data_IF_474667352137
#
_entry.id   IF_474667352137
#
_cell.length_a   1.000
_cell.length_b   1.000
_cell.length_c   1.000
_cell.angle_alpha   90.00
_cell.angle_beta   90.00
_cell.angle_gamma   90.00
#
_symmetry.space_group_name_H-M   'P 1'
#
loop_
_entity.id
_entity.type
_entity.pdbx_description
1 polymer ?
#
# COMPACT_ATOMS: atom_id res chain seq x y z
N UNK A 1 -32.35 15.77 14.48
CA UNK A 1 -31.24 16.34 14.23
C UNK A 1 -30.25 16.43 14.87
N UNK A 2 -30.14 15.88 16.59
CA UNK A 2 -28.95 15.91 17.22
C UNK A 2 -27.88 15.28 16.93
N UNK A 3 -28.62 14.15 16.31
CA UNK A 3 -27.19 13.46 15.41
C UNK A 3 -26.51 14.26 14.63
N UNK A 4 -26.79 15.13 13.64
CA UNK A 4 -26.57 15.79 12.13
C UNK A 4 -25.36 16.92 12.75
N UNK A 5 -25.87 17.69 14.34
CA UNK A 5 -24.99 18.24 15.43
C UNK A 5 -23.91 17.89 15.59
N UNK A 6 -24.28 16.92 16.51
CA UNK A 6 -23.18 16.22 17.00
C UNK A 6 -22.16 15.47 16.19
N UNK A 7 -22.24 15.05 14.71
CA UNK A 7 -21.26 15.05 13.99
C UNK A 7 -21.12 16.19 13.15
N UNK A 8 -21.12 17.12 13.37
CA UNK A 8 -20.52 18.65 12.66
C UNK A 8 -19.84 18.86 14.08
N UNK A 9 -19.65 18.62 15.20
CA UNK A 9 -18.87 18.64 16.28
C UNK A 9 -17.49 18.05 16.13
N UNK A 10 -17.89 16.76 16.14
CA UNK A 10 -16.91 15.60 16.09
C UNK A 10 -16.41 15.53 14.60
N UNK A 11 -16.61 15.60 13.56
CA UNK A 11 -15.70 16.58 12.31
C UNK A 11 -14.96 17.53 12.39
N UNK A 12 -15.68 18.63 12.80
CA UNK A 12 -14.41 19.39 13.70
C UNK A 12 -13.57 19.46 14.69
N UNK A 13 -14.08 18.24 15.77
CA UNK A 13 -12.31 17.66 16.50
C UNK A 13 -11.74 16.90 15.41
N UNK A 14 -12.35 16.03 15.17
CA UNK A 14 -11.13 15.06 13.78
C UNK A 14 -10.46 16.03 13.32
N UNK A 15 -10.42 16.91 12.25
CA UNK A 15 -10.49 17.77 11.26
C UNK A 15 -8.61 18.37 12.15
N UNK A 16 -9.34 18.68 13.83
CA UNK A 16 -8.19 19.31 14.29
C UNK A 16 -6.63 18.53 14.97
N UNK A 17 -7.38 16.94 14.86
CA UNK A 17 -6.10 16.03 14.80
C UNK A 17 -5.57 15.29 14.07
N UNK A 18 -6.12 14.63 13.12
CA UNK A 18 -6.10 14.36 11.82
C UNK A 18 -5.26 14.96 10.54
N UNK A 19 -4.38 14.23 9.76
CA UNK A 19 -3.79 15.05 8.96
C UNK A 19 -4.95 15.37 7.59
N UNK A 20 -4.87 16.41 6.81
CA UNK A 20 -5.69 16.96 5.68
C UNK A 20 -6.28 15.82 4.38
N UNK A 21 -5.32 15.30 4.68
CA UNK A 21 -5.37 13.94 3.29
C UNK A 21 -6.56 13.12 4.13
N UNK A 22 -7.25 12.80 5.24
CA UNK A 22 -7.80 11.87 5.98
C UNK A 22 -8.72 11.56 5.22
N UNK A 23 -9.33 10.96 4.52
CA UNK A 23 -10.33 9.70 3.90
C UNK A 23 -11.62 9.48 4.99
N UNK A 24 -10.94 9.47 6.30
CA UNK A 24 -11.91 9.59 7.55
C UNK A 24 -13.04 10.35 7.37
N UNK A 25 -12.91 11.78 7.46
CA UNK A 25 -13.51 12.51 7.29
C UNK A 25 -14.61 12.66 6.07
N UNK A 26 -14.00 12.02 4.90
CA UNK A 26 -14.94 12.13 3.90
C UNK A 26 -15.90 11.21 3.56
N UNK A 27 -15.88 9.93 4.21
CA UNK A 27 -16.30 8.60 4.74
C UNK A 27 -17.67 9.07 4.90
N UNK A 28 -19.14 8.74 4.34
CA UNK A 28 -20.04 8.78 4.56
C UNK A 28 -20.71 7.91 5.97
N UNK A 29 -20.02 6.97 6.10
CA UNK A 29 -19.89 5.91 7.26
C UNK A 29 -18.90 6.10 8.22
N UNK A 30 -18.81 7.37 8.40
CA UNK A 30 -18.27 7.41 9.81
C UNK A 30 -19.04 7.58 10.95
N UNK A 31 -18.81 6.07 11.31
CA UNK A 31 -18.94 5.24 12.73
C UNK A 31 -19.01 5.84 13.71
N UNK A 32 -20.39 5.98 14.33
CA UNK A 32 -20.55 7.45 15.90
C UNK A 32 -20.14 6.43 16.70
N UNK A 33 -19.02 6.66 17.57
CA UNK A 33 -18.92 6.16 18.89
C UNK A 33 -20.27 6.99 20.03
N UNK A 34 -21.61 6.33 20.15
CA UNK A 34 -21.80 6.84 21.49
C UNK A 34 -21.30 6.66 22.37
N UNK A 35 -21.12 7.78 23.53
CA UNK A 35 -20.07 7.46 24.68
C UNK A 35 -20.69 5.42 25.11
N UNK A 36 -19.29 4.72 25.56
CA UNK A 36 -19.26 3.65 26.05
C UNK A 36 -20.12 3.54 27.15
N UNK A 37 -20.47 4.57 27.87
CA UNK A 37 -21.56 4.02 28.42
C UNK A 37 -22.87 4.77 28.27
N UNK A 38 -23.51 5.32 26.98
CA UNK A 38 -24.25 5.71 26.64
C UNK A 38 -24.76 4.63 26.01
N UNK A 39 -24.12 3.72 25.53
CA UNK A 39 -24.66 2.27 24.53
C UNK A 39 -24.45 1.26 25.93
N UNK A 40 -24.07 1.19 27.25
CA UNK A 40 -24.43 -0.20 28.34
C UNK A 40 -25.57 0.21 28.93
N UNK A 41 -26.24 1.55 28.55
CA UNK A 41 -27.13 1.82 29.73
C UNK A 41 -28.49 1.79 28.98
N UNK A 42 -28.36 1.87 27.36
CA UNK A 42 -29.60 1.61 26.57
C UNK A 42 -31.12 3.00 26.88
N UNK A 43 -30.10 3.79 27.58
CA UNK A 43 -31.47 4.62 28.20
C UNK A 43 -32.10 5.88 26.90
N UNK A 44 -31.14 6.30 26.25
CA UNK A 44 -31.67 7.02 24.95
C UNK A 44 -31.11 6.38 23.41
N UNK A 45 -31.13 5.67 23.65
CA UNK A 45 -30.77 4.89 22.07
C UNK A 45 -30.87 3.45 21.99
N UNK A 46 -31.26 2.44 21.26
CA UNK A 46 -31.81 1.21 21.15
C UNK A 46 -30.39 0.67 20.37
N UNK A 47 -29.72 -0.32 20.26
CA UNK A 47 -28.94 -0.75 19.80
C UNK A 47 -28.70 -0.85 18.31
N UNK A 48 -29.80 -0.81 17.47
CA UNK A 48 -30.36 -0.95 16.63
C UNK A 48 -29.91 0.52 15.57
N UNK A 49 -30.27 1.64 16.43
CA UNK A 49 -30.31 2.67 16.31
C UNK A 49 -28.67 3.37 16.43
N UNK A 50 -27.98 2.66 16.83
CA UNK A 50 -26.68 2.67 17.12
C UNK A 50 -25.69 1.97 15.51
N UNK A 51 -24.97 2.97 15.14
CA UNK A 51 -24.08 2.17 14.53
C UNK A 51 -22.71 0.93 14.79
N UNK A 52 -23.11 0.62 15.95
CA UNK A 52 -22.33 -0.71 16.70
C UNK A 52 -22.38 -1.84 16.13
N UNK A 53 -23.61 -2.51 15.95
CA UNK A 53 -23.75 -4.03 15.22
C UNK A 53 -23.17 -3.62 13.89
N UNK A 54 -23.63 -3.01 13.18
CA UNK A 54 -22.61 -2.55 11.26
C UNK A 54 -21.01 -2.51 11.60
N UNK A 55 -20.53 -1.71 12.85
CA UNK A 55 -19.28 -1.66 13.01
C UNK A 55 -18.70 -3.23 13.36
N UNK A 56 -19.44 -3.70 14.54
CA UNK A 56 -18.90 -4.63 14.64
C UNK A 56 -18.67 -5.73 13.53
N UNK A 57 -20.20 -5.74 12.82
CA UNK A 57 -19.66 -7.12 11.34
C UNK A 57 -19.13 -6.36 11.02
N UNK A 58 -18.98 -5.22 10.28
CA UNK A 58 -17.42 -4.54 9.47
C UNK A 58 -16.24 -5.37 10.20
N UNK A 59 -15.93 -4.89 11.07
CA UNK A 59 -14.50 -5.25 11.79
C UNK A 59 -14.72 -6.80 11.80
N UNK A 60 -15.98 -7.75 12.74
CA UNK A 60 -15.40 -9.21 12.31
C UNK A 60 -15.26 -9.39 10.26
N UNK A 61 -16.06 -8.74 10.07
CA UNK A 61 -15.69 -9.47 8.37
C UNK A 61 -14.16 -8.73 7.89
N UNK A 62 -14.07 -7.65 7.92
CA UNK A 62 -12.75 -7.79 8.30
C UNK A 62 -11.39 -8.24 8.37
N UNK A 63 -11.03 -8.37 9.85
CA UNK A 63 -10.86 -9.64 10.17
C UNK A 63 -10.80 -10.89 10.03
N UNK A 64 -12.19 -11.65 9.82
CA UNK A 64 -11.96 -13.18 8.70
C UNK A 64 -11.54 -13.26 7.87
N UNK A 65 -11.98 -12.09 6.83
CA UNK A 65 -10.98 -11.59 5.49
C UNK A 65 -9.63 -11.95 5.21
N UNK A 66 -9.14 -11.15 6.14
CA UNK A 66 -7.74 -10.90 6.93
C UNK A 66 -7.33 -12.59 7.63
N UNK A 67 -7.50 -12.85 8.42
CA UNK A 67 -7.49 -14.70 8.56
C UNK A 67 -7.40 -15.47 7.82
N UNK A 68 -8.68 -15.30 6.61
CA UNK A 68 -8.97 -16.24 5.57
C UNK A 68 -7.41 -15.65 4.47
N UNK A 69 -7.14 -14.88 3.96
CA UNK A 69 -5.66 -14.43 3.35
C UNK A 69 -4.64 -15.12 4.13
N UNK A 70 -4.37 -14.76 5.31
CA UNK A 70 -2.92 -15.16 5.97
C UNK A 70 -3.06 -17.15 5.67
N UNK A 71 -4.18 -17.65 5.97
CA UNK A 71 -4.67 -19.21 6.08
C UNK A 71 -4.20 -19.88 4.52
N UNK A 72 -5.30 -19.08 3.85
CA UNK A 72 -4.99 -19.41 2.24
C UNK A 72 -3.22 -19.23 2.03
N UNK A 73 -2.62 -18.32 2.29
CA UNK A 73 -1.39 -17.82 1.65
C UNK A 73 -0.41 -19.05 2.18
N UNK A 74 -0.51 -19.25 3.79
CA UNK A 74 0.41 -20.42 4.80
C UNK A 74 0.16 -21.87 4.13
N UNK A 75 -1.15 -22.28 3.72
CA UNK A 75 -1.85 -23.63 2.90
C UNK A 75 -1.10 -23.49 1.96
N UNK A 76 -1.44 -22.49 0.85
CA UNK A 76 -0.39 -22.52 -0.47
C UNK A 76 1.05 -22.78 -0.49
N UNK A 77 1.63 -22.21 0.50
CA UNK A 77 3.70 -22.60 0.86
C UNK A 77 3.44 -23.77 1.41
N UNK A 78 2.93 -24.18 2.54
CA UNK A 78 3.18 -25.56 2.42
C UNK A 78 3.02 -26.63 1.36
N UNK A 79 1.60 -26.61 0.62
CA UNK A 79 1.11 -27.04 -0.42
C UNK A 79 2.02 -27.24 -1.35
N UNK A 80 3.20 -26.14 -1.69
CA UNK A 80 4.08 -26.01 -2.94
C UNK A 80 5.16 -27.30 -1.97
N UNK A 81 5.64 -26.79 -0.83
CA UNK A 81 7.07 -27.62 -0.59
C UNK A 81 6.35 -29.26 -0.43
N UNK A 82 4.63 -29.77 -0.13
CA UNK A 82 4.48 -31.17 -0.09
C UNK A 82 4.98 -31.62 -1.75
N UNK A 83 4.09 -30.77 -2.87
CA UNK A 83 4.32 -31.09 -3.75
C UNK A 83 5.83 -31.38 -4.79
N UNK A 84 6.72 -30.51 -4.02
CA UNK A 84 7.93 -30.39 -4.30
C UNK A 84 8.40 -31.94 -3.96
N UNK A 85 8.59 -32.53 -2.39
CA UNK A 85 8.77 -33.14 -1.78
C UNK A 85 8.37 -34.50 -2.32
N UNK A 86 6.93 -34.83 -2.94
CA UNK A 86 6.74 -35.76 -3.72
C UNK A 86 7.35 -35.74 -5.39
N UNK A 87 7.19 -34.80 -6.26
CA UNK A 87 8.12 -34.60 -7.03
C UNK A 87 9.81 -35.11 -6.66
N UNK A 88 10.50 -35.38 -6.11
CA UNK A 88 11.74 -36.06 -5.57
C UNK A 88 11.28 -36.87 -5.00
N UNK A 89 10.23 -37.37 -5.41
CA UNK A 89 10.08 -39.05 -4.97
C UNK A 89 9.67 -39.99 -6.52
N UNK A 90 9.42 -39.31 -7.79
CA UNK A 90 9.04 -39.74 -8.83
C UNK A 90 10.57 -39.65 -9.81
N UNK A 91 10.68 -41.11 -10.35
CA UNK A 91 11.74 -41.68 -11.52
C UNK A 91 11.28 -41.28 -12.50
N UNK A 92 10.81 -40.90 -13.41
CA UNK A 92 10.28 -41.06 -14.71
C UNK A 92 11.49 -39.79 -15.23
N UNK A 93 11.82 -40.27 -16.16
CA UNK A 93 12.99 -39.11 -17.45
C UNK A 93 13.80 -38.19 -17.01
N UNK A 94 14.95 -38.61 -17.08
CA UNK A 94 16.26 -37.32 -16.89
C UNK A 94 16.91 -37.30 -18.29
N UNK A 95 16.85 -37.30 -19.59
CA UNK A 95 17.98 -36.90 -20.35
C UNK A 95 17.13 -35.84 -21.52
N UNK A 96 15.88 -35.46 -21.16
CA UNK A 96 15.10 -34.70 -22.01
C UNK A 96 15.01 -33.19 -20.79
N UNK A 97 15.02 -32.91 -19.88
CA UNK A 97 14.69 -32.35 -19.05
C UNK A 97 15.74 -30.88 -18.73
N UNK A 98 17.11 -31.36 -19.10
CA UNK A 98 18.02 -29.93 -19.09
C UNK A 98 18.05 -28.66 -19.88
N UNK A 99 17.05 -29.62 -21.47
CA UNK A 99 16.92 -28.85 -22.71
C UNK A 99 15.53 -27.95 -22.45
N UNK A 100 14.76 -28.43 -21.95
CA UNK A 100 13.42 -27.66 -21.46
C UNK A 100 13.86 -26.65 -20.04
N UNK A 101 14.35 -26.38 -19.50
CA UNK A 101 14.19 -25.99 -18.58
C UNK A 101 15.42 -24.63 -18.70
N UNK A 102 16.09 -24.81 -19.51
CA UNK A 102 17.32 -24.13 -20.41
C UNK A 102 16.19 -23.05 -20.89
N UNK A 103 14.94 -23.79 -22.04
CA UNK A 103 14.11 -23.18 -22.83
C UNK A 103 13.03 -22.05 -21.79
N UNK A 104 12.90 -22.80 -20.87
CA UNK A 104 12.08 -22.06 -20.07
C UNK A 104 12.45 -20.74 -19.25
N UNK A 105 13.61 -20.57 -18.90
CA UNK A 105 14.59 -19.76 -17.97
C UNK A 105 14.95 -18.48 -19.21
N UNK A 106 15.13 -18.41 -20.52
CA UNK A 106 15.70 -17.63 -20.93
C UNK A 106 13.88 -16.90 -21.27
N UNK A 107 12.86 -17.81 -21.41
CA UNK A 107 11.34 -16.80 -21.82
C UNK A 107 11.20 -16.18 -20.48
N UNK A 108 11.57 -17.11 -19.53
CA UNK A 108 11.54 -16.15 -18.02
C UNK A 108 12.00 -15.06 -18.41
N UNK A 109 13.32 -14.70 -18.25
CA UNK A 109 14.31 -13.28 -18.85
C UNK A 109 13.61 -12.29 -19.58
N UNK A 110 13.14 -13.06 -20.68
CA UNK A 110 12.29 -12.12 -21.39
C UNK A 110 11.22 -11.43 -21.38
N UNK A 111 10.47 -12.17 -20.47
CA UNK A 111 9.75 -12.23 -19.41
C UNK A 111 10.03 -10.74 -18.37
N UNK A 112 10.78 -11.13 -18.29
CA UNK A 112 11.28 -9.78 -16.80
C UNK A 112 11.56 -8.97 -17.24
N UNK A 113 12.61 -8.80 -18.55
CA UNK A 113 12.80 -7.34 -19.34
C UNK A 113 11.29 -6.82 -19.90
N UNK A 114 10.62 -7.48 -20.41
CA UNK A 114 9.30 -6.96 -20.52
C UNK A 114 8.20 -6.14 -19.42
N UNK A 115 8.19 -6.66 -18.28
CA UNK A 115 7.94 -6.27 -16.75
C UNK A 115 8.60 -5.08 -16.72
N UNK A 116 10.25 -5.17 -16.40
CA UNK A 116 10.78 -3.91 -16.27
C UNK A 116 10.78 -2.78 -17.33
N UNK A 117 10.49 -3.02 -18.28
CA UNK A 117 10.28 -1.58 -19.25
C UNK A 117 8.48 -1.50 -18.87
N UNK A 118 7.95 -2.13 -18.68
CA UNK A 118 6.57 -1.89 -18.41
C UNK A 118 6.42 -0.52 -16.76
N UNK A 119 7.56 -1.39 -15.97
CA UNK A 119 7.61 -0.68 -14.48
C UNK A 119 7.90 0.90 -14.69
N UNK A 120 9.03 0.79 -16.03
CA UNK A 120 9.99 2.09 -16.15
C UNK A 120 8.92 3.26 -16.60
N UNK A 121 7.67 2.56 -17.72
CA UNK A 121 6.88 3.43 -17.90
C UNK A 121 5.98 3.98 -16.73
N UNK A 122 5.16 3.03 -16.09
CA UNK A 122 4.46 3.41 -15.00
C UNK A 122 5.10 4.42 -14.24
N UNK A 123 6.34 4.27 -14.06
CA UNK A 123 7.02 5.58 -13.10
C UNK A 123 7.71 6.55 -13.74
N UNK A 124 7.49 6.94 -14.96
CA UNK A 124 7.88 7.89 -15.70
C UNK A 124 7.05 8.80 -15.83
N UNK A 125 5.78 8.58 -15.26
CA UNK A 125 4.71 9.20 -15.36
C UNK A 125 4.85 10.43 -13.74
N UNK A 126 5.41 10.40 -13.20
CA UNK A 126 5.84 10.86 -11.86
C UNK A 126 6.81 11.87 -11.86
N UNK A 127 7.54 11.79 -12.59
CA UNK A 127 8.61 13.00 -13.12
C UNK A 127 8.04 14.20 -13.18
N UNK A 128 7.09 14.41 -14.68
CA UNK A 128 6.68 15.67 -14.86
C UNK A 128 5.85 16.54 -13.82
N UNK A 129 5.22 16.09 -12.72
CA UNK A 129 4.36 16.32 -11.52
C UNK A 129 5.27 16.85 -10.94
N UNK A 130 6.50 16.01 -10.18
CA UNK A 130 7.67 16.45 -9.53
C UNK A 130 7.95 17.76 -9.82
N UNK A 131 8.65 17.59 -10.59
CA UNK A 131 9.24 18.83 -11.11
C UNK A 131 8.35 20.71 -10.94
N UNK A 132 6.88 19.64 -11.50
CA UNK A 132 6.06 21.00 -11.18
C UNK A 132 5.96 21.43 -9.95
N UNK A 133 5.55 20.16 -9.06
CA UNK A 133 5.21 20.60 -7.66
C UNK A 133 6.70 21.11 -6.72
N UNK A 134 8.20 20.90 -7.02
CA UNK A 134 9.21 21.67 -6.89
C UNK A 134 8.67 22.54 -7.17
N UNK A 135 8.55 23.54 -8.17
CA UNK A 135 8.43 24.82 -9.06
C UNK A 135 7.47 25.33 -8.16
N UNK A 136 6.42 24.75 -8.02
CA UNK A 136 5.36 25.39 -7.23
C UNK A 136 5.62 25.31 -5.77
N UNK A 137 6.70 24.59 -5.02
CA UNK A 137 6.39 24.79 -3.61
C UNK A 137 7.88 26.10 -3.58
N UNK A 138 8.55 26.14 -4.32
CA UNK A 138 9.81 27.09 -4.32
C UNK A 138 9.03 28.58 -4.57
N UNK A 139 8.04 28.99 -5.23
CA UNK A 139 7.32 29.78 -5.55
C UNK A 139 6.51 30.33 -4.47
N UNK A 140 5.56 29.16 -3.89
CA UNK A 140 4.91 29.80 -2.60
C UNK A 140 5.64 29.62 -1.09
N UNK A 141 6.48 28.74 -0.62
CA UNK A 141 7.03 28.47 0.74
C UNK A 141 6.88 29.81 1.47
N UNK A 142 7.25 30.74 0.97
CA UNK A 142 7.41 31.79 2.22
C UNK A 142 5.85 32.30 2.09
N UNK A 143 4.59 32.55 1.70
CA UNK A 143 3.28 32.52 1.55
C UNK A 143 2.57 31.49 2.55
N UNK A 144 2.95 30.17 2.38
CA UNK A 144 2.83 29.22 2.93
C UNK A 144 3.54 29.34 4.61
N UNK A 145 4.63 29.43 4.84
CA UNK A 145 5.53 29.72 5.77
C UNK A 145 4.89 30.80 6.86
N UNK A 146 4.42 31.73 6.31
CA UNK A 146 4.16 33.37 6.65
C UNK A 146 2.75 32.87 7.53
N UNK A 147 1.77 32.01 6.82
CA UNK A 147 0.26 31.71 7.08
C UNK A 147 0.30 30.70 8.14
N UNK A 148 1.35 30.18 8.27
CA UNK A 148 2.08 28.51 9.31
C UNK A 148 2.12 29.48 10.59
N UNK A 149 3.07 30.55 10.70
CA UNK A 149 3.53 31.60 12.06
C UNK A 149 2.29 32.59 11.71
N UNK A 150 1.25 32.72 11.69
CA UNK A 150 0.67 34.01 12.31
C UNK A 150 -0.97 33.25 12.57
N UNK A 151 -1.40 34.05 13.92
CA UNK A 151 -2.59 33.64 14.46
C UNK A 151 -3.32 34.75 14.93
N UNK A 152 -4.69 34.62 15.02
CA UNK A 152 -5.43 35.53 14.85
C UNK A 152 -6.20 36.14 16.04
N UNK A 153 -5.23 35.78 16.83
CA UNK A 153 -5.42 36.26 18.74
C UNK A 153 -4.23 36.42 18.88
N UNK A 154 -3.23 37.14 17.99
CA UNK A 154 -2.13 37.86 18.13
C UNK A 154 -0.67 36.50 18.73
N UNK A 155 0.29 37.23 19.35
CA UNK A 155 1.61 36.52 19.87
C UNK A 155 1.51 35.74 21.54
N UNK A 156 0.29 36.20 22.27
CA UNK A 156 0.20 36.01 23.32
C UNK A 156 0.45 34.38 23.74
N UNK A 157 1.00 34.00 24.58
CA UNK A 157 0.73 32.01 24.39
C UNK A 157 1.19 31.23 23.01
N UNK A 158 1.41 32.36 21.99
CA UNK A 158 1.67 31.67 20.72
C UNK A 158 3.43 30.61 20.77
N UNK A 159 4.46 31.52 21.51
CA UNK A 159 5.80 31.25 21.62
C UNK A 159 5.97 29.67 22.34
N UNK A 160 4.93 29.55 23.07
CA UNK A 160 5.62 28.00 23.63
C UNK A 160 4.86 27.12 22.27
N UNK A 161 3.22 27.15 22.10
CA UNK A 161 3.30 26.64 20.96
C UNK A 161 3.89 26.29 19.75
N UNK A 162 5.17 27.33 19.39
CA UNK A 162 5.76 27.59 18.56
C UNK A 162 7.09 26.75 19.38
N UNK A 163 7.23 26.95 20.26
CA UNK A 163 8.23 26.46 20.67
C UNK A 163 8.01 24.90 20.93
N UNK A 164 6.74 23.57 21.65
CA UNK A 164 6.39 23.12 21.12
C UNK A 164 6.04 22.13 19.56
N UNK A 165 6.30 23.15 18.73
CA UNK A 165 6.45 22.39 17.03
C UNK A 165 7.49 22.29 16.83
N UNK A 166 8.50 23.15 17.42
CA UNK A 166 10.17 22.93 17.10
C UNK A 166 10.56 21.96 17.90
N UNK A 167 10.30 21.61 18.99
CA UNK A 167 10.43 20.45 20.11
C UNK A 167 10.40 18.85 19.12
N UNK A 168 9.31 19.35 18.60
CA UNK A 168 8.77 18.09 17.72
C UNK A 168 8.89 17.76 16.24
N UNK A 169 10.05 18.88 15.86
CA UNK A 169 10.58 19.01 14.35
C UNK A 169 9.17 19.05 13.51
N UNK A 170 8.83 20.11 14.08
CA UNK A 170 7.52 20.60 12.89
C UNK A 170 6.53 20.31 13.22
N UNK A 171 6.21 19.74 14.03
CA UNK A 171 4.78 18.99 14.22
C UNK A 171 4.20 19.26 15.38
N UNK A 172 2.99 19.91 15.54
CA UNK A 172 2.46 20.11 17.11
C UNK A 172 0.72 19.46 16.68
N UNK A 173 0.35 18.90 17.22
CA UNK A 173 -1.26 18.90 17.55
C UNK A 173 -1.66 18.70 18.95
N UNK A 174 -2.87 19.22 19.36
CA UNK A 174 -3.47 19.65 20.54
C UNK A 174 -5.02 19.47 20.78
N UNK A 175 -5.41 19.66 21.60
CA UNK A 175 -6.69 19.09 22.13
C UNK A 175 -7.67 20.73 21.61
N UNK A 176 -6.97 21.35 21.92
CA UNK A 176 -7.31 23.51 21.50
C UNK A 176 -7.42 23.57 20.77
N UNK A 177 -5.96 23.46 20.10
CA UNK A 177 -5.42 24.15 18.80
C UNK A 177 -5.12 22.96 17.72
N UNK A 178 -5.56 23.76 16.24
CA UNK A 178 -5.77 22.94 15.23
C UNK A 178 -4.00 22.31 14.80
N UNK A 179 -3.73 20.97 14.10
CA UNK A 179 -2.66 20.66 14.14
C UNK A 179 -1.77 21.64 12.90
N UNK A 180 -0.56 21.74 14.00
CA UNK A 180 0.57 22.68 12.79
C UNK A 180 1.77 21.67 12.21
N UNK A 181 1.64 21.36 11.06
CA UNK A 181 2.47 20.73 10.33
C UNK A 181 3.26 21.28 9.36
N UNK A 182 4.55 21.92 9.41
CA UNK A 182 5.38 23.16 9.10
C UNK A 182 5.83 21.97 7.79
N UNK A 183 6.30 20.86 7.71
CA UNK A 183 6.94 20.13 6.96
C UNK A 183 5.45 19.52 5.79
N UNK A 184 4.44 19.34 6.34
CA UNK A 184 3.21 18.60 5.27
C UNK A 184 2.62 20.10 4.85
N UNK A 185 2.82 21.65 5.58
CA UNK A 185 2.49 22.74 4.77
C UNK A 185 3.34 22.99 3.55
N UNK A 186 4.65 22.76 3.82
CA UNK A 186 5.76 23.05 2.82
C UNK A 186 6.08 22.37 1.71
N UNK A 187 5.38 21.27 2.22
CA UNK A 187 5.54 19.95 0.85
C UNK A 187 3.75 19.70 -0.16
N UNK A 188 3.03 20.75 0.69
CA UNK A 188 1.29 20.25 -0.09
C UNK A 188 1.53 20.68 -1.60
N UNK A 189 2.58 21.51 -1.90
CA UNK A 189 2.48 22.24 -3.43
C UNK A 189 2.70 20.99 -4.58
N UNK A 190 3.80 20.21 -3.53
CA UNK A 190 4.93 18.83 -4.15
C UNK A 190 3.42 17.69 -4.30
N UNK A 191 2.49 17.71 -3.30
CA UNK A 191 1.37 17.01 -3.39
C UNK A 191 0.01 16.83 -3.83
N UNK A 192 -0.23 17.84 -3.77
CA UNK A 192 -1.24 18.24 -5.11
C UNK A 192 -0.98 17.95 -5.87
N UNK A 193 0.69 18.17 -7.10
CA UNK A 193 0.79 17.77 -8.29
C UNK A 193 0.88 16.18 -8.15
N UNK A 194 1.31 15.65 -7.51
CA UNK A 194 1.73 14.20 -7.92
C UNK A 194 0.48 13.13 -7.36
N UNK A 195 -0.48 13.86 -6.30
CA UNK A 195 -1.54 13.13 -5.96
C UNK A 195 -2.73 12.39 -6.89
N UNK A 196 -2.84 13.21 -8.04
CA UNK A 196 -3.47 12.51 -8.83
C UNK A 196 -3.01 11.45 -9.57
N UNK A 197 -1.75 11.45 -9.63
CA UNK A 197 -0.63 10.42 -10.69
C UNK A 197 -0.48 9.03 -10.01
N UNK A 198 -0.07 9.81 -8.58
CA UNK A 198 0.53 8.87 -7.26
C UNK A 198 -0.49 7.85 -7.22
N UNK A 199 -1.90 8.42 -7.03
CA UNK A 199 -2.87 7.13 -7.31
C UNK A 199 -3.39 6.18 -8.09
N UNK A 200 -2.72 7.32 -9.52
CA UNK A 200 -3.41 5.53 -10.64
C UNK A 200 -2.14 4.92 -10.73
N UNK A 201 -0.69 4.87 -10.53
CA UNK A 201 0.28 3.87 -10.54
C UNK A 201 -0.11 2.99 -9.74
N UNK A 202 -1.01 3.09 -8.51
CA UNK A 202 -1.05 1.90 -7.17
C UNK A 202 -2.14 1.80 -7.42
N UNK A 203 -2.89 2.00 -8.22
CA UNK A 203 -4.44 1.60 -8.03
C UNK A 203 -4.90 -0.07 -8.65
N UNK A 204 -5.33 -0.42 -7.69
CA UNK A 204 -5.96 -2.22 -8.01
C UNK A 204 -7.30 -1.46 -8.60
N UNK A 205 -7.29 -2.08 -10.75
CA UNK A 205 -8.01 -1.88 -11.10
C UNK A 205 -7.94 -1.98 -12.45
N UNK A 206 -9.22 -1.93 -13.18
CA UNK A 206 -8.75 -1.94 -14.81
C UNK A 206 -8.32 -0.38 -15.18
N UNK A 207 -7.01 -0.08 -15.45
CA UNK A 207 -6.65 1.39 -15.88
C UNK A 207 -7.68 1.94 -17.09
N UNK A 208 -8.03 2.84 -17.83
CA UNK A 208 -8.35 3.65 -19.13
C UNK A 208 -6.94 3.64 -19.82
N UNK A 209 -6.02 3.87 -19.68
CA UNK A 209 -4.78 4.27 -20.13
C UNK A 209 -3.48 3.48 -19.42
N UNK A 210 -3.44 2.31 -19.22
CA UNK A 210 -2.16 1.53 -19.09
C UNK A 210 -1.09 2.22 -18.06
N UNK A 211 -1.04 2.88 -17.23
CA UNK A 211 -0.42 3.56 -16.39
C UNK A 211 -0.11 2.67 -14.72
N UNK A 212 -1.15 2.02 -14.85
CA UNK A 212 -1.62 1.07 -13.41
C UNK A 212 -0.28 -0.01 -12.93
N UNK A 213 0.85 -0.31 -12.20
CA UNK A 213 1.38 -1.49 -12.19
C UNK A 213 0.57 -2.60 -12.06
N UNK A 214 -0.54 -2.89 -11.27
CA UNK A 214 -0.78 -3.94 -10.76
C UNK A 214 -0.89 -4.39 -12.10
N UNK A 215 -1.84 -4.28 -12.61
CA UNK A 215 -1.85 -5.01 -13.94
C UNK A 215 -1.25 -5.06 -14.98
N UNK A 216 0.19 -5.12 -15.04
CA UNK A 216 1.65 -5.04 -15.50
C UNK A 216 1.68 -6.31 -14.56
N UNK A 217 1.91 -6.38 -13.61
CA UNK A 217 2.19 -6.97 -12.69
C UNK A 217 1.04 -8.97 -12.80
N UNK A 218 -0.02 -8.53 -12.94
CA UNK A 218 -0.55 -9.44 -13.03
C UNK A 218 -0.94 -9.96 -14.70
N UNK A 219 -0.93 -9.29 -15.90
CA UNK A 219 -0.22 -9.66 -17.22
C UNK A 219 1.04 -10.10 -17.47
N UNK A 220 2.17 -10.22 -16.45
CA UNK A 220 3.49 -10.99 -15.82
C UNK A 220 3.01 -12.23 -15.86
N UNK A 221 1.88 -12.21 -14.45
CA UNK A 221 1.93 -13.90 -13.65
C UNK A 221 0.70 -14.57 -15.01
N UNK A 222 0.00 -14.62 -15.57
CA UNK A 222 -0.67 -15.08 -16.54
C UNK A 222 0.67 -15.45 -17.21
N UNK A 223 0.99 -14.51 -18.28
CA UNK A 223 1.85 -14.94 -19.29
C UNK A 223 2.93 -15.61 -18.53
N UNK A 224 3.88 -16.12 -17.59
CA UNK A 224 4.67 -16.90 -17.11
C UNK A 224 3.67 -18.32 -16.90
N UNK A 225 2.38 -18.16 -16.27
CA UNK A 225 1.76 -19.32 -16.18
C UNK A 225 1.35 -19.75 -17.48
N UNK A 226 0.87 -19.43 -18.39
CA UNK A 226 0.83 -19.76 -19.91
C UNK A 226 1.46 -20.34 -20.34
N UNK A 227 3.05 -19.44 -20.10
CA UNK A 227 4.59 -20.11 -20.86
C UNK A 227 5.25 -21.61 -20.31
N UNK A 228 4.83 -21.58 -19.00
CA UNK A 228 4.54 -23.20 -18.22
C UNK A 228 3.97 -23.98 -18.80
N UNK A 229 2.40 -23.69 -18.73
CA UNK A 229 1.25 -24.90 -19.18
C UNK A 229 1.81 -24.98 -21.10
N UNK A 230 2.50 -24.47 -21.95
CA UNK A 230 2.43 -24.84 -23.34
C UNK A 230 3.96 -25.55 -23.24
N UNK A 231 5.16 -24.79 -22.33
CA UNK A 231 6.16 -26.16 -21.70
C UNK A 231 5.53 -27.59 -21.97
N UNK A 232 4.55 -27.33 -20.64
CA UNK A 232 4.47 -28.67 -20.10
C UNK A 232 3.66 -29.50 -20.71
N UNK A 233 2.29 -28.74 -21.73
CA UNK A 233 2.25 -29.89 -22.68
C UNK A 233 2.79 -30.22 -23.51
N UNK A 234 3.60 -29.54 -24.56
CA UNK A 234 5.13 -29.57 -25.42
C UNK A 234 5.55 -31.01 -25.06
N UNK A 235 5.55 -30.63 -23.88
CA UNK A 235 7.18 -32.27 -23.40
C UNK A 235 5.76 -33.31 -22.14
N UNK A 236 4.58 -33.60 -22.83
CA UNK A 236 3.35 -34.94 -22.37
C UNK A 236 3.74 -34.91 -21.16
N UNK A 237 3.88 -33.49 -19.96
CA UNK A 237 3.49 -33.53 -18.96
C UNK A 237 2.31 -33.96 -18.91
N UNK A 238 1.44 -35.04 -18.01
CA UNK A 238 0.52 -35.41 -17.79
C UNK A 238 -0.50 -34.31 -16.62
N UNK A 239 -1.67 -33.86 -17.15
CA UNK A 239 -2.41 -33.18 -17.25
C UNK A 239 -2.58 -33.14 -15.19
N UNK A 240 -2.32 -33.94 -14.76
CA UNK A 240 -1.76 -34.34 -13.10
C UNK A 240 -0.70 -33.92 -12.61
N UNK A 241 0.27 -34.15 -13.49
CA UNK A 241 1.72 -33.91 -13.55
C UNK A 241 2.36 -32.95 -11.88
N UNK A 242 2.25 -33.64 -10.91
CA UNK A 242 2.69 -33.10 -9.66
C UNK A 242 3.72 -31.51 -9.86
N UNK A 243 4.72 -31.88 -10.54
CA UNK A 243 5.82 -30.91 -11.50
C UNK A 243 4.95 -29.14 -11.97
N UNK A 244 4.01 -30.04 -12.90
CA UNK A 244 3.07 -28.73 -13.45
C UNK A 244 1.91 -27.89 -11.72
N UNK A 245 1.98 -28.97 -10.85
CA UNK A 245 0.90 -27.97 -9.79
C UNK A 245 1.96 -27.37 -9.21
N UNK A 246 3.60 -28.19 -8.74
CA UNK A 246 4.64 -27.33 -8.30
C UNK A 246 4.38 -25.96 -8.85
N UNK A 247 5.03 -25.91 -9.66
CA UNK A 247 5.41 -24.66 -10.38
C UNK A 247 4.15 -23.32 -10.49
N UNK A 248 2.57 -23.82 -10.77
CA UNK A 248 1.72 -22.68 -10.65
C UNK A 248 1.66 -22.31 -9.43
N UNK A 249 1.37 -23.08 -8.39
CA UNK A 249 1.36 -22.98 -6.77
C UNK A 249 2.40 -21.86 -7.16
N UNK A 250 3.43 -21.78 -7.17
CA UNK A 250 5.12 -21.41 -6.25
C UNK A 250 5.14 -20.11 -7.34
N UNK A 251 4.73 -20.18 -8.70
CA UNK A 251 4.64 -18.58 -9.23
C UNK A 251 3.60 -17.80 -8.36
N UNK A 252 2.60 -18.68 -7.77
CA UNK A 252 1.46 -18.27 -7.18
C UNK A 252 1.97 -17.49 -5.72
N UNK A 253 2.54 -18.07 -5.01
CA UNK A 253 3.32 -17.70 -4.15
C UNK A 253 4.45 -16.48 -3.96
N UNK A 254 5.01 -16.77 -5.32
CA UNK A 254 5.91 -15.87 -5.37
C UNK A 254 5.61 -14.34 -5.65
N UNK A 255 4.01 -14.34 -6.64
CA UNK A 255 3.47 -13.16 -7.06
C UNK A 255 2.71 -12.36 -5.70
N UNK A 256 2.11 -13.43 -5.09
CA UNK A 256 1.43 -12.51 -3.62
C UNK A 256 2.73 -11.97 -3.14
N UNK A 257 3.78 -12.98 -2.74
CA UNK A 257 4.57 -12.42 -1.68
C UNK A 257 5.37 -10.75 -2.69
N UNK A 258 5.07 -10.57 -3.58
CA UNK A 258 5.35 -9.25 -4.30
C UNK A 258 4.41 -8.06 -4.52
N UNK A 259 3.45 -8.71 -4.51
CA UNK A 259 1.85 -7.77 -4.19
C UNK A 259 2.38 -6.84 -2.55
N UNK A 260 2.47 -7.80 -2.10
CA UNK A 260 3.05 -7.17 -0.58
C UNK A 260 4.38 -6.58 -0.34
N UNK A 261 5.32 -6.60 -0.96
CA UNK A 261 6.52 -5.81 -1.06
C UNK A 261 6.30 -4.57 -1.95
N UNK A 262 5.68 -4.59 -2.55
CA UNK A 262 4.90 -3.33 -3.73
C UNK A 262 4.09 -2.13 -2.62
N UNK A 263 3.44 -2.63 -1.75
CA UNK A 263 2.08 -1.95 -0.74
C UNK A 263 3.20 -1.45 0.41
N UNK A 264 4.19 -2.08 0.46
CA UNK A 264 4.91 -1.86 1.48
C UNK A 264 5.82 -0.46 1.39
N UNK A 265 6.42 -0.79 -0.24
CA UNK A 265 7.31 0.51 -0.34
C UNK A 265 6.55 1.68 -1.10
N UNK A 266 5.06 1.72 -1.19
CA UNK A 266 4.51 2.39 -1.74
C UNK A 266 4.56 3.87 -0.99
N UNK A 267 3.75 3.02 0.55
CA UNK A 267 4.02 4.03 2.03
C UNK A 267 5.34 4.71 1.98
N UNK A 268 6.26 4.32 2.12
CA UNK A 268 7.91 4.59 2.32
C UNK A 268 8.00 5.85 0.88
N UNK A 269 7.74 5.86 -0.14
CA UNK A 269 7.53 6.35 -1.45
C UNK A 269 7.40 7.33 -0.94
N UNK A 270 5.61 7.36 -1.11
CA UNK A 270 5.02 8.81 -1.02
C UNK A 270 5.09 9.46 0.35
N UNK A 271 5.68 9.00 1.77
CA UNK A 271 6.10 9.95 3.15
C UNK A 271 7.30 10.11 2.55
N UNK A 272 8.41 9.58 1.67
CA UNK A 272 9.52 10.16 1.50
C UNK A 272 10.04 11.91 1.06
N UNK A 273 9.13 12.51 0.84
CA UNK A 273 9.01 13.81 0.23
C UNK A 273 9.16 14.54 1.69
N UNK A 274 7.80 14.46 2.54
CA UNK A 274 7.68 15.27 3.53
C UNK A 274 9.14 15.32 5.17
N UNK A 275 9.25 13.74 4.95
CA UNK A 275 10.28 13.01 5.79
C UNK A 275 11.99 13.74 5.34
N UNK A 276 12.25 14.02 3.91
CA UNK A 276 13.19 14.75 3.59
C UNK A 276 13.84 16.47 3.76
N UNK A 277 12.45 16.81 3.22
CA UNK A 277 11.90 18.16 3.90
C UNK A 277 12.46 18.43 5.14
N UNK A 278 11.42 17.47 6.48
CA UNK A 278 11.72 17.52 8.03
C UNK A 278 13.15 17.12 8.33
N UNK A 279 14.06 16.54 7.54
CA UNK A 279 15.27 16.32 8.08
C UNK A 279 16.10 17.77 7.96
N UNK A 280 15.91 18.01 6.70
CA UNK A 280 16.71 19.41 5.88
C UNK A 280 16.59 20.42 7.18
N UNK A 281 15.18 20.64 7.19
CA UNK A 281 14.76 21.67 8.19
C UNK A 281 14.78 21.42 10.30
N UNK A 282 15.08 20.03 10.69
CA UNK A 282 15.92 19.60 11.59
C UNK A 282 16.32 20.88 12.43
N UNK A 283 17.85 20.93 12.29
CA UNK A 283 18.63 22.34 12.26
C UNK A 283 18.14 23.58 12.74
N UNK A 284 16.89 24.22 11.90
CA UNK A 284 16.52 25.09 12.08
C UNK A 284 15.40 24.92 13.22
N UNK A 285 14.72 23.78 13.29
CA UNK A 285 13.51 23.69 14.68
C UNK A 285 14.53 23.32 16.07
N UNK A 286 15.80 22.49 16.02
CA UNK A 286 16.36 22.51 17.26
C UNK A 286 16.95 23.99 17.34
N UNK A 287 17.62 25.00 16.92
CA UNK A 287 17.97 26.48 16.84
C UNK A 287 16.47 27.22 17.82
N UNK A 288 15.43 27.75 16.80
CA UNK A 288 14.72 28.25 16.95
C UNK A 288 13.81 27.35 18.72
N UNK A 289 14.24 26.15 18.74
CA UNK A 289 13.37 25.17 20.06
C UNK A 289 14.45 26.47 21.52
N UNK A 290 15.86 26.58 21.19
CA UNK A 290 16.04 26.78 22.41
C UNK A 290 16.17 28.03 22.64
N UNK A 291 15.41 29.06 21.74
CA UNK A 291 14.90 30.55 21.95
C UNK A 291 14.26 30.99 23.15
N UNK A 292 14.54 31.93 24.16
CA UNK A 292 14.08 31.37 25.51
C UNK A 292 13.90 33.26 25.50
N UNK A 293 13.34 34.29 26.68
CA UNK A 293 13.30 35.38 26.83
C UNK A 293 12.39 36.19 25.76
N UNK A 294 12.69 37.79 26.46
CA UNK A 294 11.82 38.61 25.26
C UNK A 294 11.81 38.57 24.00
N UNK A 295 10.40 39.04 23.48
CA UNK A 295 10.60 38.65 21.97
C UNK A 295 11.11 37.36 21.65
N UNK A 296 10.67 36.30 22.85
CA UNK A 296 11.31 34.75 21.91
C UNK A 296 10.21 34.42 20.59
N UNK A 297 9.37 34.70 20.50
CA UNK A 297 8.13 34.81 19.47
C UNK A 297 8.26 35.14 18.09
N UNK A 298 9.10 36.43 17.81
CA UNK A 298 9.74 36.83 16.74
C UNK A 298 10.82 36.29 16.39
N UNK A 299 12.18 36.14 17.47
CA UNK A 299 13.14 35.61 17.16
C UNK A 299 13.04 34.05 16.92
N UNK A 300 11.90 33.36 17.18
CA UNK A 300 11.94 32.10 16.65
C UNK A 300 11.23 31.60 15.12
N UNK A 301 10.38 32.86 14.97
CA UNK A 301 10.14 32.74 13.47
C UNK A 301 10.80 33.69 12.89
N UNK A 302 11.84 33.94 13.04
CA UNK A 302 12.82 34.86 12.17
C UNK A 302 14.04 33.69 12.22
N UNK A 303 14.18 32.48 12.72
CA UNK A 303 15.04 31.54 12.93
C UNK A 303 14.55 30.67 11.66
N UNK A 304 13.15 30.23 11.94
CA UNK A 304 12.14 29.68 11.16
C UNK A 304 12.63 30.13 9.62
N UNK A 305 12.61 31.39 9.36
CA UNK A 305 12.03 31.79 8.12
C UNK A 305 13.79 31.68 7.26
N UNK A 306 14.62 32.36 8.33
CA UNK A 306 16.29 32.50 7.48
C UNK A 306 16.93 30.84 7.30
N UNK A 307 16.43 29.94 8.17
CA UNK A 307 16.61 28.58 8.07
C UNK A 307 16.04 27.67 6.81
N UNK A 308 14.79 28.57 6.66
CA UNK A 308 13.71 28.16 5.65
C UNK A 308 14.50 28.25 3.90
N UNK A 309 14.69 29.75 3.98
CA UNK A 309 14.90 30.63 2.90
C UNK A 309 16.60 29.62 2.69
N UNK A 310 17.49 29.44 3.63
CA UNK A 310 18.96 29.22 3.30
C UNK A 310 18.24 27.59 2.97
N UNK A 311 17.81 26.88 3.45
CA UNK A 311 17.36 24.92 3.25
C UNK A 311 17.00 25.12 1.48
N UNK A 312 15.68 25.91 0.98
CA UNK A 312 15.30 26.27 0.16
C UNK A 312 16.79 26.87 -0.62
N UNK A 313 17.44 28.10 -0.81
CA UNK A 313 18.32 28.17 -1.76
C UNK A 313 19.41 26.96 -1.90
N UNK A 314 19.50 25.77 -0.67
CA UNK A 314 20.84 25.19 -0.85
C UNK A 314 19.86 24.06 -1.81
N UNK A 315 18.55 23.46 -1.94
CA UNK A 315 17.95 22.80 -3.02
C UNK A 315 17.10 21.52 -2.38
N UNK A 316 16.27 22.52 -0.99
CA UNK A 316 15.64 21.50 -0.29
C UNK A 316 15.21 20.52 -0.89
N UNK A 317 14.10 21.25 -2.09
CA UNK A 317 13.12 20.50 -2.55
C UNK A 317 13.17 19.55 -3.85
N UNK A 318 14.24 20.20 -4.03
CA UNK A 318 15.19 19.36 -5.13
C UNK A 318 15.71 17.56 -4.45
N UNK A 319 16.44 18.00 -3.86
CA UNK A 319 16.80 16.77 -2.99
C UNK A 319 15.61 16.11 -2.58
N UNK A 320 14.68 16.41 -1.86
CA UNK A 320 13.29 16.09 -1.63
C UNK A 320 12.58 14.65 -2.92
N UNK A 321 12.59 15.51 -4.23
CA UNK A 321 12.08 14.82 -5.64
C UNK A 321 13.60 13.66 -5.91
N UNK A 322 14.87 14.19 -5.96
CA UNK A 322 15.73 13.44 -5.77
C UNK A 322 15.33 11.38 -5.13
N UNK A 323 15.12 12.29 -3.95
CA UNK A 323 15.06 10.99 -2.76
C UNK A 323 13.87 10.03 -3.15
N UNK A 324 12.66 10.43 -3.42
CA UNK A 324 11.48 9.86 -3.80
C UNK A 324 11.68 9.15 -5.32
N UNK A 325 12.19 9.98 -6.17
CA UNK A 325 12.45 9.42 -7.29
C UNK A 325 13.93 8.04 -7.62
N UNK A 326 14.82 8.00 -6.30
CA UNK A 326 15.32 6.63 -5.73
C UNK A 326 14.52 5.54 -5.26
N UNK A 327 13.49 6.13 -4.78
CA UNK A 327 12.61 5.22 -4.00
C UNK A 327 11.81 4.45 -5.06
N UNK A 328 11.47 5.71 -6.16
CA UNK A 328 10.71 4.31 -7.62
C UNK A 328 11.96 3.71 -8.05
N UNK A 329 13.00 4.12 -8.27
CA UNK A 329 13.94 3.03 -9.05
C UNK A 329 14.51 1.85 -7.71
N UNK A 330 14.21 2.06 -6.21
CA UNK A 330 14.65 1.18 -5.80
C UNK A 330 13.59 0.18 -5.59
N UNK A 331 12.17 0.64 -5.78
CA UNK A 331 10.93 -0.27 -6.19
C UNK A 331 11.25 -0.92 -6.96
N UNK A 332 12.02 -0.42 -8.43
CA UNK A 332 11.47 -1.50 -9.50
C UNK A 332 12.92 -2.35 -9.29
N UNK A 333 14.00 -1.88 -8.45
CA UNK A 333 15.16 -3.19 -8.88
C UNK A 333 14.14 -3.99 -7.81
N UNK A 334 13.92 -3.60 -6.84
CA UNK A 334 13.16 -4.72 -5.41
C UNK A 334 12.51 -5.80 -6.43
N UNK A 335 11.48 -5.28 -6.92
CA UNK A 335 10.74 -5.85 -7.96
C UNK A 335 11.05 -7.00 -8.74
N UNK A 336 12.29 -6.64 -9.34
CA UNK A 336 12.77 -7.50 -10.91
C UNK A 336 14.00 -8.34 -10.10
N UNK A 337 14.73 -7.58 -8.83
CA UNK A 337 15.45 -8.54 -8.46
C UNK A 337 14.54 -10.48 -7.36
N UNK A 338 13.88 -9.30 -6.88
CA UNK A 338 12.83 -10.58 -6.45
C UNK A 338 11.97 -12.14 -7.02
N UNK A 339 11.92 -10.95 -8.14
CA UNK A 339 11.07 -12.15 -9.11
C UNK A 339 12.28 -12.95 -9.83
N UNK A 340 13.24 -12.12 -10.32
CA UNK A 340 14.46 -13.27 -11.12
C UNK A 340 14.89 -14.11 -9.98
N UNK A 341 15.09 -13.85 -8.51
CA UNK A 341 15.83 -14.68 -7.82
C UNK A 341 15.13 -16.13 -7.20
N UNK A 342 13.46 -15.14 -6.88
CA UNK A 342 12.62 -16.46 -6.70
C UNK A 342 12.51 -17.51 -8.03
N UNK A 343 12.40 -16.83 -9.00
CA UNK A 343 11.74 -17.61 -10.02
C UNK A 343 12.95 -18.86 -10.34
N UNK A 344 13.88 -18.11 -10.33
CA UNK A 344 15.85 -18.99 -10.68
C UNK A 344 15.50 -20.23 -9.51
N UNK A 345 15.33 -19.68 -8.20
CA UNK A 345 15.29 -20.69 -7.44
C UNK A 345 14.36 -21.95 -7.62
N UNK A 346 12.93 -21.74 -7.63
CA UNK A 346 12.01 -22.43 -7.69
C UNK A 346 12.69 -23.26 -9.22
N UNK A 347 13.37 -22.46 -10.59
CA UNK A 347 13.31 -23.45 -11.48
C UNK A 347 14.52 -24.45 -11.52
N UNK A 348 15.66 -24.32 -10.91
CA UNK A 348 16.89 -24.73 -9.79
C UNK A 348 16.69 -26.26 -9.08
N UNK A 349 15.19 -25.90 -8.45
CA UNK A 349 14.41 -26.76 -7.60
C UNK A 349 13.83 -28.11 -7.95
N UNK A 350 12.85 -27.48 -9.48
CA UNK A 350 12.78 -28.38 -10.19
C UNK A 350 13.35 -29.50 -11.06
N UNK A 351 14.93 -28.31 -11.30
CA UNK A 351 15.79 -29.50 -12.15
C UNK A 351 16.85 -30.19 -11.33
N UNK A 352 16.87 -30.18 -10.00
CA UNK A 352 17.72 -30.86 -9.07
C UNK A 352 16.92 -32.45 -9.14
N UNK A 353 15.77 -32.75 -9.63
CA UNK A 353 15.72 -34.27 -9.87
C UNK A 353 16.52 -34.97 -10.57
N UNK A 354 16.64 -35.78 -9.84
CA UNK A 354 17.53 -37.08 -10.38
C UNK A 354 19.05 -37.46 -9.34
N UNK A 355 19.51 -36.04 -8.27
CA UNK A 355 20.69 -36.29 -7.99
C UNK A 355 20.99 -36.99 -6.61
N UNK A 356 20.23 -38.31 -6.59
CA UNK A 356 20.21 -39.50 -5.78
C UNK A 356 19.70 -39.07 -4.05
N UNK A 357 19.36 -37.61 -4.09
CA UNK A 357 18.71 -37.23 -2.85
C UNK A 357 16.97 -38.01 -2.30
N UNK A 358 16.74 -38.83 -3.45
CA UNK A 358 15.38 -39.59 -3.01
C UNK A 358 15.65 -40.66 -1.78
N UNK A 359 16.59 -41.10 -1.19
CA UNK A 359 16.85 -41.96 -0.39
C UNK A 359 16.33 -41.68 0.88
N UNK A 360 16.33 -40.15 1.59
CA UNK A 360 16.24 -39.82 2.61
C UNK A 360 14.88 -38.81 3.05
N UNK A 361 13.87 -38.55 2.00
CA UNK A 361 13.14 -38.08 1.78
C UNK A 361 11.95 -38.65 3.08
N UNK A 362 11.40 -38.37 3.62
CA UNK A 362 9.68 -38.89 4.30
C UNK A 362 8.71 -39.25 3.24
N UNK A 363 8.17 -40.38 3.39
CA UNK A 363 6.74 -40.21 2.86
C UNK A 363 5.63 -39.51 3.56
N UNK A 364 5.33 -38.29 2.09
CA UNK A 364 4.50 -37.34 3.16
C UNK A 364 3.31 -37.62 2.31
N UNK A 365 2.81 -38.83 1.39
CA UNK A 365 1.35 -38.48 0.89
C UNK A 365 0.15 -38.40 1.93
N UNK A 366 0.07 -38.37 2.77
CA UNK A 366 -0.81 -38.41 3.71
C UNK A 366 -1.38 -36.67 4.30
N UNK A 367 -0.31 -36.21 4.29
CA UNK A 367 0.01 -34.67 4.44
C UNK A 367 -0.34 -34.23 3.29
N UNK A 368 0.14 -34.59 2.03
CA UNK A 368 -0.25 -34.01 0.66
C UNK A 368 -1.54 -33.96 0.71
N UNK A 369 -2.71 -35.35 0.86
CA UNK A 369 -3.82 -35.08 0.49
C UNK A 369 -4.70 -34.64 1.00
N UNK A 370 -4.70 -34.23 2.75
CA UNK A 370 -4.73 -33.49 3.49
C UNK A 370 -4.95 -32.24 3.17
N UNK A 371 -3.87 -31.52 2.51
CA UNK A 371 -2.78 -30.34 2.44
C UNK A 371 -4.02 -29.82 1.12
N UNK A 372 -3.65 -30.95 0.20
CA UNK A 372 -4.67 -30.96 -0.97
C UNK A 372 -6.29 -30.52 -1.05
N UNK A 373 -7.11 -31.02 0.03
CA UNK A 373 -8.37 -31.07 0.63
C UNK A 373 -8.50 -29.59 1.15
N UNK A 374 -7.69 -29.16 1.69
CA UNK A 374 -7.70 -28.00 2.59
C UNK A 374 -7.39 -26.65 1.35
N UNK A 375 -6.24 -26.96 0.62
CA UNK A 375 -6.17 -26.17 -0.52
C UNK A 375 -7.25 -25.99 -1.59
N UNK A 376 -8.14 -27.03 -1.59
CA UNK A 376 -9.17 -26.78 -2.89
C UNK A 376 -10.29 -26.26 -1.92
N UNK A 377 -10.59 -26.51 -0.60
CA UNK A 377 -11.93 -25.61 -0.09
C UNK A 377 -11.38 -24.54 0.55
N UNK A 378 -10.36 -24.02 0.38
CA UNK A 378 -10.18 -22.61 0.53
C UNK A 378 -10.44 -21.65 -0.71
N UNK A 379 -9.95 -22.27 -1.72
CA UNK A 379 -10.49 -21.98 -3.00
C UNK A 379 -11.69 -21.84 -3.20
N UNK A 380 -12.71 -22.58 -3.04
CA UNK A 380 -14.24 -22.94 -3.48
C UNK A 380 -14.19 -21.46 -2.33
N UNK A 381 -14.64 -21.97 -0.98
CA UNK A 381 -14.61 -20.46 -0.35
C UNK A 381 -14.40 -19.15 -1.06
N UNK A 382 -13.18 -18.68 -1.11
CA UNK A 382 -12.82 -17.58 -2.38
C UNK A 382 -13.75 -17.55 -3.47
N UNK A 383 -13.71 -18.01 -4.47
CA UNK A 383 -14.74 -18.34 -5.61
C UNK A 383 -16.22 -17.94 -5.12
N UNK A 384 -16.77 -18.36 -3.66
CA UNK A 384 -18.09 -18.43 -3.41
C UNK A 384 -18.23 -16.60 -3.03
N UNK A 385 -17.17 -16.70 -2.21
CA UNK A 385 -17.00 -15.61 -1.63
C UNK A 385 -16.96 -13.79 -2.72
N UNK A 386 -16.19 -14.35 -3.74
CA UNK A 386 -16.11 -13.33 -4.91
C UNK A 386 -17.55 -13.70 -5.57
N UNK A 387 -18.51 -14.45 -5.36
CA UNK A 387 -19.80 -14.69 -6.17
C UNK A 387 -20.83 -13.81 -5.38
N UNK A 388 -20.58 -14.11 -3.92
CA UNK A 388 -21.38 -13.52 -3.61
C UNK A 388 -21.73 -11.64 -3.45
N UNK A 389 -19.79 -11.10 -3.36
CA UNK A 389 -19.68 -9.94 -3.52
C UNK A 389 -20.54 -9.17 -4.88
N UNK A 390 -19.73 -10.12 -6.34
CA UNK A 390 -20.62 -9.71 -7.01
C UNK A 390 -22.34 -9.70 -7.13
N UNK A 391 -22.59 -10.99 -6.93
CA UNK A 391 -24.35 -10.57 -6.78
C UNK A 391 -25.03 -9.45 -5.63
N UNK A 392 -23.73 -8.77 -4.30
CA UNK A 392 -24.58 -7.62 -3.11
C UNK A 392 -24.40 -6.58 -4.35
N UNK A 393 -23.00 -6.20 -5.33
CA UNK A 393 -22.84 -5.16 -6.19
C UNK A 393 -23.84 -5.05 -7.16
N UNK A 394 -24.71 -6.37 -7.83
CA UNK A 394 -25.35 -6.26 -8.60
C UNK A 394 -26.65 -5.64 -8.18
N UNK A 395 -27.13 -6.53 -6.75
CA UNK A 395 -28.43 -5.86 -6.23
C UNK A 395 -28.23 -4.68 -5.47
N UNK A 396 -27.11 -4.19 -5.38
CA UNK A 396 -27.03 -2.61 -5.12
C UNK A 396 -27.64 -1.72 -6.34
N UNK A 397 -26.93 -2.10 -7.41
CA UNK A 397 -27.18 -1.22 -8.75
C UNK A 397 -28.56 -1.31 -9.47
N UNK A 398 -29.48 -2.55 -9.06
CA UNK A 398 -30.86 -2.98 -8.95
C UNK A 398 -31.80 -2.21 -8.68
N UNK A 399 -31.31 -2.18 -7.12
CA UNK A 399 -32.02 -1.17 -6.41
C UNK A 399 -32.58 0.40 -6.64
N UNK A 400 -33.87 0.68 -7.32
CA UNK A 400 -34.59 1.34 -7.52
C UNK A 400 -33.60 3.00 -6.87
N UNK A 401 -33.13 4.08 -7.05
CA UNK A 401 -33.27 4.96 -6.74
C UNK A 401 -34.40 5.67 -6.35
N UNK A 402 -35.18 6.04 -5.04
CA UNK A 402 -36.13 7.13 -4.10
C UNK A 402 -35.84 8.18 -4.99
N UNK A 403 -36.81 8.66 -6.22
CA UNK A 403 -37.10 9.70 -6.63
C UNK A 403 -37.73 10.35 -6.00
N UNK A 404 -37.53 11.37 -5.07
CA UNK A 404 -38.37 11.77 -4.39
C UNK A 404 -39.35 12.87 -5.65
N UNK A 405 -40.91 13.13 -5.27
CA UNK A 405 -41.93 13.36 -6.26
C UNK A 405 -41.47 14.42 -6.98
N UNK A 406 -42.23 14.99 -8.19
CA UNK A 406 -41.68 16.00 -8.59
C UNK A 406 -42.28 17.21 -8.39
N UNK A 407 -42.19 18.39 -8.14
CA UNK A 407 -43.00 19.10 -7.50
C UNK A 407 -43.37 20.20 -8.50
N UNK A 408 -44.44 19.65 -8.60
CA UNK A 408 -45.67 20.86 -9.35
C UNK A 408 -45.92 22.42 -8.48
#
# INVERSE_FOLDING_TARGET
MIKLQKNKVLKEKLKRKLPADSRVLEDSELVYTVSAQEYWQQALLTEEETEIPKLREYIRRRLLDKKRRMVTKYVTEAFGLLLLTDSFSCTDNLPSEYLHVSGLRRSVEEKIQLLEKAIDQCFAHIVQPLQEGVRNARSSYQRILGACLVRSRGNQGFHQTLKAVCLKNGIYASRTLGRIDLNEAITQPIYEQIDPVFGGIFRSGKPTDGSALMPHIDAFKHSLQEKMMEIGIRNGWKYDGYKKSFLIQEISAILGGLEGHILRKKRRIYESLSTSVQNDLKPCYEEAAQITGKKACERMKDVLRRGLDQQVAEGMFERAQERMQHQFHQLKNGITEKVKGSVTAMLTLASSQGDGLHKELADVKSEYKEMEKLHRSLREAAENALLRRAMQDFLLRMSPSKSGPPKT
#
